data_IF_438328829475
#
_entry.id   IF_438328829475
#
_cell.length_a   1.000
_cell.length_b   1.000
_cell.length_c   1.000
_cell.angle_alpha   90.00
_cell.angle_beta   90.00
_cell.angle_gamma   90.00
#
_symmetry.space_group_name_H-M   'P 1'
#
loop_
_entity.id
_entity.type
_entity.pdbx_description
1 polymer ?
#
# COMPACT_ATOMS: atom_id res chain seq x y z
N UNK A 1 -22.40 -20.79 14.84
CA UNK A 1 -21.42 -21.22 15.86
C UNK A 1 -19.99 -21.00 15.63
N UNK A 2 -19.37 -20.21 16.73
CA UNK A 2 -18.58 -20.01 16.63
C UNK A 2 -17.09 -19.93 15.31
N UNK A 3 -16.58 -18.50 14.96
CA UNK A 3 -15.38 -18.41 14.60
C UNK A 3 -14.91 -17.50 15.26
N UNK A 4 -13.89 -18.26 16.16
CA UNK A 4 -12.88 -17.34 17.44
C UNK A 4 -11.62 -16.73 16.80
N UNK A 5 -11.48 -15.41 17.40
CA UNK A 5 -10.48 -14.62 16.51
C UNK A 5 -9.38 -14.87 17.69
N UNK A 6 -8.38 -14.75 17.01
CA UNK A 6 -6.81 -15.00 17.48
C UNK A 6 -6.34 -14.15 17.00
N UNK A 7 -6.15 -12.82 18.27
CA UNK A 7 -5.25 -11.47 17.94
C UNK A 7 -4.07 -12.11 18.63
N UNK A 8 -2.74 -12.12 18.15
CA UNK A 8 -1.47 -12.40 17.92
C UNK A 8 -1.26 -10.85 18.74
N UNK A 9 -1.29 -10.69 19.82
CA UNK A 9 -0.74 -9.41 20.12
C UNK A 9 1.20 -9.61 20.22
N UNK A 10 2.28 -9.62 19.36
CA UNK A 10 3.58 -9.59 20.05
C UNK A 10 3.91 -8.34 20.85
N UNK A 11 4.17 -8.62 22.33
CA UNK A 11 5.01 -7.46 22.83
C UNK A 11 6.61 -7.42 22.84
N UNK A 12 7.08 -6.97 22.41
CA UNK A 12 8.64 -6.39 22.18
C UNK A 12 8.88 -6.87 23.62
N UNK A 13 10.18 -7.82 24.02
CA UNK A 13 10.84 -7.84 25.18
C UNK A 13 12.16 -8.16 24.17
N UNK A 14 13.16 -6.71 24.90
CA UNK A 14 14.57 -7.00 24.52
C UNK A 14 15.13 -7.59 25.38
N UNK A 15 16.32 -8.26 25.67
CA UNK A 15 17.27 -9.40 25.93
C UNK A 15 18.23 -10.05 25.12
N UNK A 16 19.48 -10.02 24.58
CA UNK A 16 20.88 -10.64 25.43
C UNK A 16 22.09 -9.66 25.03
N UNK A 17 22.74 -9.38 25.65
CA UNK A 17 24.14 -9.56 26.20
C UNK A 17 24.81 -10.99 25.75
N UNK A 18 26.15 -10.83 25.09
CA UNK A 18 27.13 -11.62 25.62
C UNK A 18 28.41 -11.27 24.83
N UNK A 19 29.08 -10.81 25.51
CA UNK A 19 30.87 -10.92 25.84
C UNK A 19 31.86 -11.68 24.76
N UNK A 20 32.70 -11.54 24.18
CA UNK A 20 33.80 -12.24 23.61
C UNK A 20 34.03 -12.24 22.37
N UNK A 21 35.72 -11.84 22.22
CA UNK A 21 36.35 -12.33 21.02
C UNK A 21 36.56 -12.73 19.82
N UNK A 22 37.21 -11.89 19.07
CA UNK A 22 37.82 -12.36 17.78
C UNK A 22 38.36 -12.96 17.37
N UNK A 23 38.01 -13.85 15.76
CA UNK A 23 39.06 -14.44 15.40
C UNK A 23 38.96 -14.27 14.01
N UNK A 24 39.53 -13.66 13.04
CA UNK A 24 39.61 -13.24 11.72
C UNK A 24 40.34 -14.47 11.05
N UNK A 25 39.87 -15.52 10.39
CA UNK A 25 40.10 -16.23 9.56
C UNK A 25 40.04 -16.07 8.06
N UNK A 26 41.15 -16.13 7.07
CA UNK A 26 41.23 -15.58 5.59
C UNK A 26 40.75 -16.56 4.71
N UNK A 27 39.95 -16.07 3.53
CA UNK A 27 39.79 -17.07 2.22
C UNK A 27 40.28 -17.71 2.01
N UNK A 28 39.05 -19.27 2.21
CA UNK A 28 38.94 -20.07 0.97
C UNK A 28 38.29 -19.76 -0.40
N UNK A 29 38.85 -20.37 -1.16
CA UNK A 29 38.14 -19.91 -2.86
C UNK A 29 37.01 -20.00 -2.55
N UNK A 30 35.84 -18.66 -2.54
CA UNK A 30 34.19 -18.97 -2.72
C UNK A 30 34.15 -19.97 -4.05
N UNK A 31 33.33 -21.01 -4.02
CA UNK A 31 32.50 -21.11 -5.37
C UNK A 31 31.88 -20.06 -5.84
N UNK A 32 32.23 -19.84 -6.97
CA UNK A 32 31.42 -17.97 -8.45
C UNK A 32 30.12 -18.64 -8.48
N UNK A 33 29.09 -17.72 -7.37
CA UNK A 33 27.63 -18.08 -7.42
C UNK A 33 27.21 -17.78 -8.50
N UNK A 34 26.81 -18.36 -9.18
CA UNK A 34 25.92 -18.25 -10.36
C UNK A 34 25.39 -17.53 -10.02
N UNK A 35 24.36 -16.30 -10.97
CA UNK A 35 23.38 -15.67 -10.48
C UNK A 35 22.08 -16.40 -10.70
N UNK A 36 21.25 -16.37 -9.32
CA UNK A 36 19.37 -16.90 -9.63
C UNK A 36 19.15 -15.32 -9.30
N UNK A 37 18.54 -15.04 -10.57
CA UNK A 37 17.79 -13.64 -10.41
C UNK A 37 16.31 -14.07 -10.92
N UNK A 38 15.25 -15.14 -9.86
CA UNK A 38 14.38 -15.57 -10.49
C UNK A 38 13.64 -14.10 -9.72
N UNK A 39 13.13 -13.60 -10.82
CA UNK A 39 12.08 -13.06 -11.09
C UNK A 39 10.77 -13.32 -10.02
N UNK A 40 9.76 -12.85 -9.75
CA UNK A 40 8.80 -13.30 -9.01
C UNK A 40 7.59 -14.12 -10.82
N UNK A 41 7.01 -14.86 -9.55
CA UNK A 41 6.03 -15.32 -10.78
C UNK A 41 4.83 -14.35 -11.44
N UNK A 42 4.89 -14.14 -12.97
CA UNK A 42 4.50 -13.47 -13.65
C UNK A 42 2.88 -13.35 -13.01
N UNK A 43 1.38 -12.45 -12.72
CA UNK A 43 0.33 -12.98 -13.06
C UNK A 43 0.01 -13.82 -14.68
N UNK A 44 -1.07 -14.24 -14.40
CA UNK A 44 -1.40 -15.46 -15.21
C UNK A 44 -1.85 -14.73 -15.77
N UNK A 45 -2.09 -14.88 -17.32
CA UNK A 45 -2.18 -13.39 -19.05
C UNK A 45 -3.93 -13.71 -18.80
N UNK A 46 -4.34 -14.15 -18.47
CA UNK A 46 -5.99 -14.87 -18.03
C UNK A 46 -6.23 -14.95 -16.83
N UNK A 47 -5.98 -14.05 -15.91
CA UNK A 47 -6.30 -14.35 -14.29
C UNK A 47 -7.90 -13.86 -14.91
N UNK A 48 -8.85 -14.41 -14.16
CA UNK A 48 -10.24 -13.84 -14.07
C UNK A 48 -9.83 -12.21 -13.41
N UNK A 49 -10.54 -11.42 -14.13
CA UNK A 49 -10.17 -9.83 -14.01
C UNK A 49 -10.38 -9.33 -12.58
N UNK A 50 -9.11 -9.12 -12.03
CA UNK A 50 -8.44 -9.37 -10.78
C UNK A 50 -9.76 -8.52 -9.84
N UNK A 51 -10.11 -9.32 -8.61
CA UNK A 51 -11.38 -8.63 -7.58
C UNK A 51 -11.07 -7.68 -6.87
N UNK A 52 -11.60 -6.54 -7.40
CA UNK A 52 -11.51 -5.10 -7.12
C UNK A 52 -11.34 -4.87 -5.41
N UNK A 53 -10.43 -5.07 -5.06
CA UNK A 53 -9.93 -4.97 -3.53
C UNK A 53 -11.53 -4.31 -2.59
N UNK A 54 -11.60 -5.18 -1.44
CA UNK A 54 -12.60 -4.87 -0.87
C UNK A 54 -11.99 -4.35 0.45
N UNK A 55 -11.26 -4.04 0.88
CA UNK A 55 -10.69 -3.67 2.11
C UNK A 55 -11.09 -2.92 3.26
N UNK A 56 -10.69 -3.21 4.43
CA UNK A 56 -10.97 -2.64 5.60
C UNK A 56 -10.17 -0.89 5.12
N UNK A 57 -11.09 -0.05 5.64
CA UNK A 57 -10.08 1.21 6.18
C UNK A 57 -9.99 1.04 7.31
N UNK A 58 -8.32 0.77 7.57
CA UNK A 58 -7.14 0.89 8.65
C UNK A 58 -6.86 2.45 9.23
N UNK A 59 -6.82 2.88 10.05
CA UNK A 59 -6.62 3.80 11.27
C UNK A 59 -5.90 3.87 12.17
N UNK A 60 -4.81 4.95 12.43
CA UNK A 60 -3.93 4.48 13.50
C UNK A 60 -3.72 5.91 13.94
N UNK A 61 -4.00 5.87 15.30
CA UNK A 61 -3.83 7.35 16.19
C UNK A 61 -2.26 7.72 16.79
N UNK A 62 -2.21 8.64 17.36
CA UNK A 62 -0.83 9.19 17.77
C UNK A 62 -0.21 8.20 19.18
N UNK A 63 -1.33 7.66 19.73
CA UNK A 63 -1.05 6.19 20.95
C UNK A 63 -0.43 5.20 20.38
N UNK A 64 -0.75 5.06 18.70
CA UNK A 64 0.10 3.74 18.16
C UNK A 64 -1.22 2.59 17.97
N UNK A 65 -2.76 2.81 18.47
CA UNK A 65 -3.72 2.40 18.72
C UNK A 65 -4.37 2.23 16.85
N UNK A 66 -4.48 1.02 16.68
CA UNK A 66 -4.90 0.73 15.48
C UNK A 66 -6.62 0.21 14.96
N UNK A 67 -7.21 0.77 14.36
CA UNK A 67 -8.75 0.55 14.37
C UNK A 67 -9.06 0.65 12.77
N UNK A 68 -10.12 -0.92 12.57
CA UNK A 68 -10.17 -0.81 11.20
C UNK A 68 -11.92 -0.60 11.44
N UNK A 69 -12.41 0.20 9.59
CA UNK A 69 -13.71 0.03 9.48
C UNK A 69 -14.10 -0.45 8.16
N UNK A 70 -15.02 -1.49 8.32
CA UNK A 70 -15.20 -2.34 7.12
C UNK A 70 -16.13 -1.48 6.14
N UNK A 71 -16.47 -2.03 4.97
CA UNK A 71 -17.57 -1.51 3.94
C UNK A 71 -19.36 -1.86 5.07
N UNK A 72 -19.80 -0.90 4.52
CA UNK A 72 -21.04 -1.40 5.46
C UNK A 72 -21.84 -1.56 4.62
N UNK A 73 -21.85 -1.99 3.69
CA UNK A 73 -22.89 -2.53 2.68
C UNK A 73 -23.84 -1.36 1.88
N UNK A 74 -23.99 -0.38 2.64
CA UNK A 74 -24.94 1.05 2.07
C UNK A 74 -23.75 2.29 1.42
N UNK A 75 -22.93 2.21 0.99
CA UNK A 75 -21.82 3.12 0.37
C UNK A 75 -20.90 3.85 1.64
N UNK A 76 -20.64 3.38 3.01
CA UNK A 76 -20.19 3.57 3.64
C UNK A 76 -19.22 2.53 4.95
N UNK A 77 -18.82 3.37 6.15
CA UNK A 77 -18.30 2.38 6.74
C UNK A 77 -19.06 1.86 8.06
N UNK A 78 -18.55 0.85 8.47
CA UNK A 78 -19.16 0.40 9.96
C UNK A 78 -18.36 1.12 11.29
N UNK A 79 -18.76 0.68 12.21
CA UNK A 79 -18.38 1.58 13.65
C UNK A 79 -17.40 1.04 13.89
N UNK A 80 -16.24 1.31 13.96
CA UNK A 80 -14.45 1.48 14.56
C UNK A 80 -15.04 0.25 15.40
N UNK A 81 -13.68 -0.61 14.99
CA UNK A 81 -13.27 -2.07 15.89
C UNK A 81 -11.52 -1.79 15.82
N UNK A 82 -11.43 -1.83 17.51
CA UNK A 82 -9.92 -1.87 18.08
C UNK A 82 -9.04 -2.93 17.43
N UNK A 83 -8.48 -2.85 16.49
CA UNK A 83 -7.32 -4.36 15.44
C UNK A 83 -6.27 -4.19 16.55
N UNK A 84 -5.63 -3.70 16.75
CA UNK A 84 -3.53 -3.72 17.55
C UNK A 84 -3.95 -2.36 18.13
N UNK A 85 -2.28 -2.60 18.98
CA UNK A 85 -1.65 -1.63 19.35
C UNK A 85 0.15 -1.65 19.08
N UNK A 86 0.81 -0.28 19.63
CA UNK A 86 1.97 -0.79 19.38
C UNK A 86 2.78 0.02 17.99
N UNK A 87 1.84 0.94 17.26
CA UNK A 87 2.27 1.35 16.30
C UNK A 87 2.99 2.85 16.13
N UNK A 88 3.63 2.97 17.32
CA UNK A 88 4.40 4.20 17.89
C UNK A 88 5.40 4.88 16.73
N UNK A 89 6.30 3.51 16.41
CA UNK A 89 7.50 3.21 16.07
C UNK A 89 7.34 3.31 14.72
N UNK A 90 6.09 3.55 13.53
CA UNK A 90 6.63 3.26 12.42
C UNK A 90 6.58 4.89 11.55
N UNK A 91 6.56 5.05 10.36
CA UNK A 91 6.50 5.97 9.38
C UNK A 91 5.56 5.86 8.11
N UNK A 92 5.10 4.24 8.10
CA UNK A 92 4.28 4.31 6.31
C UNK A 92 3.89 3.23 6.76
N UNK A 93 2.44 2.72 6.45
CA UNK A 93 1.82 1.63 6.55
C UNK A 93 1.28 1.39 5.41
N UNK A 94 0.69 0.15 4.18
CA UNK A 94 -0.02 0.24 3.64
C UNK A 94 -0.54 -1.10 3.54
N UNK A 95 -1.38 -1.52 3.14
CA UNK A 95 -2.39 -2.91 2.85
C UNK A 95 -1.84 -3.24 1.51
N UNK A 96 -1.31 -5.43 1.51
CA UNK A 96 -1.56 -5.69 0.26
C UNK A 96 -2.46 -6.90 0.27
N UNK A 97 -2.99 -7.42 -1.12
CA UNK A 97 -3.89 -8.81 -1.56
C UNK A 97 -2.28 -9.27 -2.00
N UNK A 98 -2.00 -10.61 -1.66
CA UNK A 98 -0.99 -10.99 -2.58
C UNK A 98 -1.40 -12.21 -2.83
N UNK A 99 -2.46 -13.04 -3.01
CA UNK A 99 -2.95 -13.65 -3.55
C UNK A 99 -4.35 -13.29 -4.98
N UNK A 100 -4.68 -12.06 -4.69
CA UNK A 100 -5.59 -10.96 -5.79
C UNK A 100 -6.65 -11.85 -5.55
N UNK A 101 -7.21 -12.19 -4.10
CA UNK A 101 -8.60 -12.19 -4.04
C UNK A 101 -9.56 -11.36 -3.98
N UNK A 102 -9.20 -10.45 -3.24
CA UNK A 102 -9.62 -9.10 -3.01
C UNK A 102 -9.62 -8.84 -1.57
N UNK A 103 -9.02 -9.77 -1.05
CA UNK A 103 -9.02 -9.35 0.75
C UNK A 103 -7.36 -8.87 1.12
N UNK A 104 -7.14 -8.30 2.07
CA UNK A 104 -5.83 -8.23 2.36
C UNK A 104 -5.06 -9.08 3.40
N UNK A 105 -3.94 -9.39 2.73
CA UNK A 105 -3.52 -10.28 3.50
C UNK A 105 -2.47 -9.73 4.54
N UNK A 106 -2.25 -8.59 4.22
CA UNK A 106 -1.45 -7.84 5.61
C UNK A 106 -0.86 -6.48 5.14
N UNK A 107 0.26 -5.76 6.01
CA UNK A 107 0.61 -4.91 5.69
C UNK A 107 2.25 -4.71 5.31
N UNK A 108 2.52 -4.36 4.25
CA UNK A 108 3.60 -3.10 4.15
C UNK A 108 3.94 -2.22 5.54
N UNK A 109 4.86 -2.37 6.33
CA UNK A 109 5.21 -0.66 6.98
C UNK A 109 6.69 -0.87 7.29
N UNK A 110 6.91 0.66 7.29
CA UNK A 110 8.19 1.24 7.06
C UNK A 110 8.50 2.20 9.00
N UNK A 111 9.17 0.59 9.63
CA UNK A 111 9.67 1.22 10.80
C UNK A 111 10.47 3.14 11.05
N UNK A 112 10.57 3.59 12.10
CA UNK A 112 11.38 4.79 12.69
C UNK A 112 13.07 4.75 11.78
N UNK A 113 13.55 3.67 12.11
CA UNK A 113 14.54 3.26 11.61
C UNK A 113 15.61 3.10 10.30
N UNK A 114 14.11 3.40 9.68
CA UNK A 114 13.76 2.82 8.29
C UNK A 114 13.94 1.87 7.63
N UNK A 115 13.62 0.75 8.47
CA UNK A 115 13.68 -0.27 8.06
C UNK A 115 11.88 -0.60 7.31
N UNK A 116 12.03 -1.69 6.28
CA UNK A 116 11.08 -2.34 5.73
C UNK A 116 10.82 -3.86 6.76
N UNK A 117 9.11 -2.77 6.99
CA UNK A 117 8.52 -4.88 7.43
C UNK A 117 7.46 -5.28 6.75
N UNK A 118 6.80 -6.51 6.68
CA UNK A 118 6.24 -7.37 6.83
C UNK A 118 5.25 -7.50 7.23
N UNK A 119 3.84 -7.53 7.65
CA UNK A 119 3.26 -8.22 8.88
C UNK A 119 1.92 -8.95 7.89
N UNK A 120 1.46 -10.31 7.71
CA UNK A 120 0.76 -11.00 7.21
C UNK A 120 -0.06 -11.15 8.56
N UNK A 121 -1.48 -11.12 8.50
CA UNK A 121 -2.49 -10.80 9.27
C UNK A 121 -2.84 -12.33 9.70
N UNK A 122 -2.57 -13.32 9.45
CA UNK A 122 -2.61 -14.78 10.55
C UNK A 122 -1.03 -15.38 10.88
N UNK A 123 0.59 -14.48 11.10
CA UNK A 123 1.69 -15.07 11.59
C UNK A 123 2.11 -13.55 12.21
N UNK A 124 3.27 -13.38 12.23
CA UNK A 124 4.00 -12.91 12.98
C UNK A 124 4.80 -11.45 11.49
N UNK A 125 5.10 -10.59 12.42
CA UNK A 125 5.74 -9.60 11.43
C UNK A 125 7.14 -9.80 10.96
N UNK A 126 7.78 -10.10 9.73
CA UNK A 126 9.13 -10.27 9.00
C UNK A 126 9.79 -8.92 8.63
N UNK A 127 11.10 -8.93 8.98
CA UNK A 127 12.20 -7.96 8.28
C UNK A 127 11.99 -7.81 6.62
N UNK A 128 11.82 -7.17 5.96
CA UNK A 128 11.80 -7.15 4.44
C UNK A 128 13.48 -6.61 3.90
N UNK A 129 14.13 -5.58 4.96
CA UNK A 129 15.13 -4.53 4.38
C UNK A 129 15.03 -3.74 5.17
N UNK A 130 16.49 -3.08 4.50
CA UNK A 130 17.43 -2.00 5.44
C UNK A 130 17.19 -0.88 4.64
N UNK A 131 16.86 0.10 5.09
CA UNK A 131 17.49 1.82 4.52
C UNK A 131 16.51 2.28 3.59
N UNK A 132 14.66 1.57 3.71
CA UNK A 132 13.84 2.40 3.39
C UNK A 132 13.91 3.66 3.68
N UNK A 133 14.23 4.74 4.21
CA UNK A 133 14.46 5.69 4.74
C UNK A 133 14.77 6.91 3.54
N UNK A 134 15.19 5.94 2.29
CA UNK A 134 15.35 6.92 1.40
C UNK A 134 14.47 7.51 0.68
N UNK A 135 13.21 7.18 0.76
CA UNK A 135 11.89 7.36 0.28
C UNK A 135 11.05 7.93 0.78
N UNK A 136 10.81 8.81 0.11
CA UNK A 136 9.72 9.92 0.88
C UNK A 136 8.35 9.67 0.69
N UNK A 137 7.76 8.55 -0.68
CA UNK A 137 6.51 7.99 -0.30
C UNK A 137 6.82 6.25 -0.52
N UNK A 138 5.45 5.94 0.12
CA UNK A 138 5.47 3.59 -0.53
C UNK A 138 4.57 3.95 -0.47
N UNK A 139 3.90 3.24 -1.45
CA UNK A 139 2.57 2.84 -1.81
C UNK A 139 2.14 1.66 -2.54
N UNK A 140 1.47 0.95 -2.06
CA UNK A 140 1.02 -0.96 -2.26
C UNK A 140 0.13 -0.45 -3.50
N UNK A 141 0.16 -0.45 -4.84
CA UNK A 141 -0.60 -0.62 -5.86
C UNK A 141 -1.71 -1.37 -6.06
N UNK A 142 -1.51 -3.04 -5.57
CA UNK A 142 -1.38 -4.61 -6.08
C UNK A 142 -0.35 -4.25 -7.59
N UNK A 143 -0.38 -5.31 -8.46
CA UNK A 143 0.06 -5.75 -8.89
C UNK A 143 0.29 -4.72 -10.40
N UNK A 144 1.13 -3.55 -10.39
CA UNK A 144 1.23 -2.60 -11.20
C UNK A 144 2.21 -2.95 -12.24
N UNK A 145 3.68 -4.17 -11.53
CA UNK A 145 4.48 -4.12 -12.30
C UNK A 145 4.31 -5.29 -12.83
N UNK A 146 3.44 -6.24 -12.27
CA UNK A 146 3.17 -7.56 -13.29
C UNK A 146 3.43 -8.59 -12.63
N UNK A 147 3.72 -8.71 -11.57
CA UNK A 147 4.05 -9.96 -10.65
C UNK A 147 2.34 -10.23 -10.05
N UNK A 148 2.54 -11.82 -9.55
CA UNK A 148 1.27 -12.19 -9.18
C UNK A 148 0.96 -12.12 -7.48
N UNK A 149 2.17 -11.12 -7.34
CA UNK A 149 1.68 -10.82 -6.06
C UNK A 149 1.89 -9.02 -5.71
N UNK A 150 1.03 -8.39 -5.00
CA UNK A 150 0.62 -7.15 -4.70
C UNK A 150 2.72 -6.53 -4.58
N UNK A 151 2.50 -5.22 -5.38
CA UNK A 151 3.69 -4.94 -5.51
C UNK A 151 4.25 -3.46 -4.78
N UNK A 152 5.28 -3.01 -4.35
CA UNK A 152 5.57 -1.13 -3.87
C UNK A 152 6.03 -0.20 -4.38
N UNK A 153 5.32 0.86 -4.68
CA UNK A 153 6.04 1.70 -5.66
C UNK A 153 6.77 3.05 -4.48
N UNK A 154 7.65 3.37 -4.45
CA UNK A 154 8.76 4.19 -3.64
C UNK A 154 9.08 5.33 -4.39
N UNK A 155 8.62 6.11 -4.07
CA UNK A 155 9.59 7.60 -4.62
C UNK A 155 10.53 8.23 -3.82
N UNK A 156 11.72 8.08 -3.99
CA UNK A 156 13.05 8.82 -3.69
C UNK A 156 12.63 10.13 -3.37
N UNK A 157 13.98 10.57 -2.61
CA UNK A 157 13.56 12.23 -1.60
C UNK A 157 14.67 13.14 -3.21
N UNK A 158 14.96 12.50 -4.17
CA UNK A 158 15.41 13.34 -5.56
C UNK A 158 14.18 13.49 -6.51
N UNK A 159 12.81 12.62 -6.24
CA UNK A 159 11.76 12.45 -6.75
C UNK A 159 11.86 11.23 -8.15
N UNK A 160 12.88 10.05 -7.95
CA UNK A 160 12.72 8.97 -8.73
C UNK A 160 11.92 7.98 -8.52
N UNK A 161 11.09 7.28 -9.17
CA UNK A 161 10.07 5.82 -8.78
C UNK A 161 11.04 5.04 -9.28
N UNK A 162 10.45 4.17 -8.03
CA UNK A 162 10.93 2.82 -8.08
C UNK A 162 9.79 1.79 -8.38
N UNK A 163 9.72 0.47 -8.78
CA UNK A 163 8.90 -0.68 -8.42
C UNK A 163 9.90 -1.27 -7.95
N UNK A 164 9.60 -2.29 -7.03
CA UNK A 164 9.65 -3.67 -5.79
C UNK A 164 8.75 -4.45 -6.10
N UNK A 165 8.96 -5.58 -7.03
CA UNK A 165 8.15 -6.32 -7.03
C UNK A 165 8.19 -7.22 -5.87
N UNK A 166 6.47 -7.84 -5.48
CA UNK A 166 5.97 -8.91 -4.67
C UNK A 166 6.18 -10.15 -4.68
N UNK A 167 6.94 -11.32 -4.00
CA UNK A 167 7.07 -12.82 -3.92
C UNK A 167 5.89 -13.32 -3.48
N UNK A 168 4.85 -12.52 -2.46
CA UNK A 168 3.66 -13.15 -2.09
C UNK A 168 3.77 -13.57 -0.45
N UNK A 169 5.49 -13.81 -0.69
CA UNK A 169 5.86 -14.79 1.07
C UNK A 169 6.99 -13.15 1.96
N UNK A 170 6.73 -12.25 1.44
CA UNK A 170 7.16 -11.19 2.46
C UNK A 170 8.52 -10.75 1.96
N UNK A 171 8.89 -11.39 0.42
CA UNK A 171 10.24 -10.72 0.35
C UNK A 171 9.38 -9.82 -1.16
N UNK A 172 10.74 -9.03 -1.40
CA UNK A 172 10.24 -8.35 -2.67
C UNK A 172 11.66 -8.05 -3.31
N UNK A 173 11.39 -7.73 -4.97
CA UNK A 173 13.05 -7.72 -5.61
C UNK A 173 14.12 -6.83 -5.22
N UNK A 174 14.70 -6.73 -5.86
CA UNK A 174 15.62 -5.38 -5.57
C UNK A 174 14.50 -3.77 -7.04
N UNK A 175 15.08 -3.08 -6.22
CA UNK A 175 14.46 -1.75 -6.78
C UNK A 175 14.60 -1.47 -8.10
N UNK A 176 13.18 -1.60 -8.96
CA UNK A 176 13.05 -0.94 -10.55
C UNK A 176 13.16 0.19 -10.73
N UNK A 177 14.05 1.33 -11.10
CA UNK A 177 13.47 2.25 -11.64
C UNK A 177 12.97 2.32 -13.12
N UNK A 178 11.77 3.31 -12.47
CA UNK A 178 10.30 3.01 -12.94
C UNK A 178 9.90 4.82 -14.02
N UNK A 179 10.81 5.58 -13.18
CA UNK A 179 10.71 6.82 -13.47
C UNK A 179 11.00 8.05 -12.96
N UNK A 180 10.94 9.55 -13.35
CA UNK A 180 12.07 10.68 -12.72
C UNK A 180 10.80 11.82 -12.14
N UNK A 181 11.14 12.94 -11.92
CA UNK A 181 10.47 13.64 -11.64
C UNK A 181 9.12 13.80 -10.72
N UNK A 182 8.65 12.50 -9.85
CA UNK A 182 7.63 12.43 -9.06
C UNK A 182 7.78 12.94 -7.82
N UNK A 183 8.34 13.98 -7.47
CA UNK A 183 8.46 14.88 -6.32
C UNK A 183 7.79 16.01 -6.44
N UNK A 184 6.76 16.30 -7.76
CA UNK A 184 5.97 17.11 -7.97
C UNK A 184 4.34 16.47 -7.12
N UNK A 185 4.52 15.27 -6.83
CA UNK A 185 3.07 14.74 -6.03
C UNK A 185 3.34 14.48 -4.49
N UNK A 186 2.28 15.15 -3.94
CA UNK A 186 2.03 15.95 -2.62
C UNK A 186 1.22 14.42 -1.92
N UNK A 187 0.47 13.71 -2.94
CA UNK A 187 -0.04 12.12 -2.09
C UNK A 187 -0.04 11.55 -3.27
N UNK A 188 0.08 9.76 -3.31
CA UNK A 188 -0.07 9.14 -4.31
C UNK A 188 -0.84 8.33 -3.26
N UNK A 189 -1.83 7.41 -4.33
CA UNK A 189 -2.96 6.68 -4.16
C UNK A 189 -3.31 5.82 -4.84
N UNK A 190 -3.09 4.68 -4.67
CA UNK A 190 -3.55 3.09 -5.38
C UNK A 190 -4.06 2.13 -5.03
N UNK A 191 -4.77 1.45 -5.03
CA UNK A 191 -4.99 -0.17 -5.25
C UNK A 191 -6.08 -0.48 -6.05
N UNK A 192 -6.79 -1.14 -7.07
CA UNK A 192 -7.70 -1.29 -7.52
C UNK A 192 -7.61 -1.20 -8.99
N UNK A 193 -8.32 -1.35 -10.24
CA UNK A 193 -8.65 -1.20 -11.68
C UNK A 193 -9.56 0.11 -11.54
N UNK A 194 -9.27 1.26 -11.58
CA UNK A 194 -10.04 2.34 -12.01
C UNK A 194 -10.83 2.54 -13.25
N UNK A 195 -10.19 1.94 -14.16
CA UNK A 195 -10.56 2.22 -15.86
C UNK A 195 -11.54 0.95 -16.49
N UNK A 196 -11.40 0.09 -15.57
CA UNK A 196 -11.75 -1.55 -16.18
C UNK A 196 -11.52 -2.21 -17.16
N UNK A 197 -9.96 -1.87 -17.12
CA UNK A 197 -9.54 -2.67 -17.75
C UNK A 197 -8.51 -3.98 -17.35
N UNK A 198 -9.04 -4.37 -15.95
CA UNK A 198 -8.20 -5.13 -15.14
C UNK A 198 -6.98 -5.38 -14.73
N UNK A 199 -6.44 -3.71 -14.62
CA UNK A 199 -5.15 -3.54 -13.97
C UNK A 199 -5.39 -3.05 -13.01
N UNK A 200 -3.91 -2.62 -11.47
CA UNK A 200 -4.46 -2.20 -10.75
C UNK A 200 -3.85 -0.54 -11.22
N UNK A 201 -4.89 0.98 -10.83
CA UNK A 201 -4.44 1.64 -11.05
C UNK A 201 -3.84 2.61 -9.98
N UNK A 202 -2.82 4.03 -10.09
CA UNK A 202 -2.85 4.95 -9.46
C UNK A 202 -3.32 6.21 -9.66
N UNK A 203 -3.84 6.59 -8.80
CA UNK A 203 -3.77 8.71 -8.52
C UNK A 203 -2.95 8.96 -7.62
N UNK A 204 -2.22 10.47 -8.34
CA UNK A 204 -1.29 11.18 -7.81
C UNK A 204 -1.57 12.68 -8.18
N UNK A 205 -2.08 13.47 -6.95
CA UNK A 205 -2.13 14.43 -6.41
C UNK A 205 -1.09 14.95 -6.50
N UNK A 206 -0.90 16.12 -7.33
CA UNK A 206 0.45 17.02 -7.72
C UNK A 206 0.38 18.29 -6.51
N UNK A 207 0.98 19.40 -6.63
CA UNK A 207 1.40 20.00 -5.35
C UNK A 207 0.15 21.53 -6.33
N UNK A 208 -0.04 21.46 -7.09
CA UNK A 208 -1.15 22.72 -7.51
C UNK A 208 -1.78 21.93 -6.93
N UNK A 209 -3.27 20.87 -6.48
CA UNK A 209 -4.19 20.11 -6.67
C UNK A 209 -4.49 19.91 -7.61
N UNK A 210 -4.07 19.17 -9.24
CA UNK A 210 -4.25 18.58 -9.69
C UNK A 210 -4.09 17.15 -9.31
N UNK A 211 -5.35 16.36 -9.74
CA UNK A 211 -5.59 14.96 -9.55
C UNK A 211 -5.30 14.16 -11.36
N UNK A 212 -4.26 13.54 -10.96
CA UNK A 212 -3.85 12.65 -12.33
C UNK A 212 -4.30 10.97 -11.87
N UNK A 213 -4.54 10.53 -13.43
CA UNK A 213 -4.99 9.23 -13.08
C UNK A 213 -3.41 8.57 -13.80
N UNK A 214 -3.18 7.42 -13.00
CA UNK A 214 -1.98 6.74 -13.90
C UNK A 214 -2.61 5.71 -13.99
N UNK A 215 -2.43 5.17 -15.29
CA UNK A 215 -3.34 3.77 -15.72
C UNK A 215 -1.95 2.62 -15.97
N UNK A 216 -1.97 1.45 -15.01
CA UNK A 216 -1.34 0.15 -15.00
C UNK A 216 -1.28 -0.29 -16.56
N UNK A 217 -0.24 -0.59 -16.48
CA UNK A 217 0.25 -1.89 -17.64
C UNK A 217 0.67 -3.13 -17.27
N UNK A 218 0.66 -3.17 -16.06
CA UNK A 218 1.41 -4.71 -15.51
C UNK A 218 2.92 -4.95 -16.06
N UNK A 219 3.88 -3.99 -16.30
CA UNK A 219 4.76 -3.85 -16.86
C UNK A 219 5.92 -3.08 -16.05
N UNK A 220 6.83 -3.59 -14.92
CA UNK A 220 7.94 -2.95 -14.33
C UNK A 220 8.96 -2.03 -14.46
N UNK A 221 8.71 -1.95 -16.11
CA UNK A 221 9.70 -0.91 -16.49
C UNK A 221 9.05 0.23 -16.81
N UNK A 222 8.03 0.00 -17.16
CA UNK A 222 6.90 0.71 -17.94
C UNK A 222 5.74 0.90 -17.00
N UNK A 223 5.46 0.63 -15.92
CA UNK A 223 4.15 0.38 -14.72
C UNK A 223 2.77 1.39 -15.01
N UNK A 224 3.29 2.00 -15.91
CA UNK A 224 1.79 3.48 -16.07
C UNK A 224 1.98 3.60 -17.60
N UNK A 225 0.99 4.25 -18.13
CA UNK A 225 0.75 4.62 -19.03
C UNK A 225 0.64 6.32 -19.20
N UNK A 226 0.85 6.97 -20.08
CA UNK A 226 0.27 8.76 -19.89
C UNK A 226 -0.42 8.66 -19.75
N UNK A 227 0.16 9.62 -18.13
CA UNK A 227 -1.06 10.43 -17.09
C UNK A 227 -2.23 11.21 -17.95
N UNK A 228 -3.52 10.82 -17.18
CA UNK A 228 -4.77 11.84 -17.63
C UNK A 228 -5.10 12.88 -16.53
N UNK A 229 -5.53 14.15 -16.38
CA UNK A 229 -6.22 14.96 -15.54
C UNK A 229 -7.39 14.56 -15.46
N UNK A 230 -7.14 14.17 -14.28
CA UNK A 230 -9.15 13.98 -13.90
C UNK A 230 -9.89 14.86 -12.62
N UNK A 231 -9.03 15.96 -12.57
CA UNK A 231 -9.75 16.75 -11.24
C UNK A 231 -9.02 17.57 -10.88
N UNK A 232 -9.16 18.92 -10.52
CA UNK A 232 -8.36 20.43 -9.96
C UNK A 232 -8.95 20.73 -8.62
N UNK A 233 -8.36 21.48 -7.79
CA UNK A 233 -8.50 21.37 -6.67
C UNK A 233 -8.40 20.47 -5.24
N UNK A 234 -8.29 19.16 -5.42
CA UNK A 234 -7.77 18.56 -4.87
C UNK A 234 -6.72 18.66 -3.40
N UNK A 235 -6.45 20.04 -3.40
CA UNK A 235 -5.62 20.19 -2.52
C UNK A 235 -6.61 20.55 -1.51
N UNK A 236 -8.11 20.78 -1.07
CA UNK A 236 -9.05 20.84 -0.20
C UNK A 236 -8.70 19.36 0.73
N UNK A 237 -7.89 18.49 0.11
CA UNK A 237 -7.60 16.78 0.92
C UNK A 237 -6.73 17.00 1.64
N UNK A 238 -6.35 16.49 3.02
CA UNK A 238 -4.95 16.19 3.20
C UNK A 238 -4.40 14.90 3.69
N UNK A 239 -5.67 13.86 2.70
CA UNK A 239 -4.90 12.49 2.73
C UNK A 239 -5.68 12.11 1.38
N UNK A 240 -5.17 11.18 0.67
CA UNK A 240 -5.75 10.31 -0.53
C UNK A 240 -5.87 8.97 -0.07
N UNK A 241 -6.82 7.99 0.20
CA UNK A 241 -6.26 6.52 0.62
C UNK A 241 -7.46 5.57 -0.40
N UNK A 242 -6.56 4.15 -0.99
CA UNK A 242 -7.28 3.33 -1.63
C UNK A 242 -7.13 1.99 -1.22
N UNK A 243 -8.79 2.16 -0.50
CA UNK A 243 -8.86 1.02 -0.08
C UNK A 243 -9.48 0.10 -1.01
N UNK A 244 -9.97 0.64 -2.14
CA UNK A 244 -10.43 -0.29 -3.25
C UNK A 244 -12.37 0.18 -3.29
N UNK A 245 -13.00 -1.30 -3.72
CA UNK A 245 -14.65 -0.96 -3.49
C UNK A 245 -15.20 -1.34 -1.89
N UNK A 246 -15.24 -0.01 -1.44
CA UNK A 246 -16.22 0.04 -0.41
C UNK A 246 -17.42 0.30 -0.49
N UNK A 247 -18.46 0.60 -1.54
CA UNK A 247 -19.49 0.45 -1.56
C UNK A 247 -20.60 -0.64 -2.23
N UNK A 248 -18.86 -1.44 -2.83
CA UNK A 248 -19.45 -3.07 -3.04
C UNK A 248 -20.39 -3.09 -4.27
N UNK A 249 -20.24 -2.40 -5.48
CA UNK A 249 -20.24 -2.21 -6.48
C UNK A 249 -19.48 -2.63 -7.66
N UNK A 250 -18.48 -3.21 -7.65
CA UNK A 250 -17.62 -4.25 -8.29
C UNK A 250 -16.23 -2.71 -8.74
N UNK A 251 -16.27 -1.69 -8.51
CA UNK A 251 -15.83 -0.88 -9.11
C UNK A 251 -14.12 -0.01 -7.55
N UNK A 252 -13.20 0.17 -7.96
CA UNK A 252 -12.31 0.44 -7.12
C UNK A 252 -12.54 2.17 -6.72
N UNK A 253 -13.05 1.96 -5.87
CA UNK A 253 -13.07 3.65 -4.50
C UNK A 253 -12.04 4.67 -4.47
N UNK A 254 -12.14 5.70 -4.25
CA UNK A 254 -11.12 6.69 -3.38
C UNK A 254 -11.69 7.24 -2.10
N UNK A 255 -10.54 7.05 -1.39
CA UNK A 255 -11.31 7.89 0.34
C UNK A 255 -10.89 9.15 0.06
N UNK A 256 -10.85 10.16 0.14
CA UNK A 256 -10.79 11.36 0.41
C UNK A 256 -10.61 12.27 1.73
N UNK A 257 -9.48 12.66 2.57
CA UNK A 257 -10.00 13.08 3.94
C UNK A 257 -9.78 15.41 4.16
N UNK A 258 -10.77 15.57 4.90
CA UNK A 258 -10.74 16.72 4.41
C UNK A 258 -10.86 17.25 6.49
N UNK A 259 -9.58 17.27 6.57
CA UNK A 259 -9.58 17.79 8.64
C UNK A 259 -10.38 16.74 9.57
N UNK A 260 -10.79 16.56 9.89
CA UNK A 260 -12.40 15.59 10.65
C UNK A 260 -12.73 14.73 9.86
N UNK A 261 -13.49 15.09 8.23
CA UNK A 261 -14.19 14.92 7.27
C UNK A 261 -13.77 13.62 6.23
N UNK A 262 -14.60 13.01 6.36
CA UNK A 262 -13.98 11.82 5.37
C UNK A 262 -15.29 11.77 3.77
N UNK A 263 -14.73 12.12 2.76
CA UNK A 263 -15.59 12.09 1.23
C UNK A 263 -15.05 10.24 0.97
N UNK A 264 -16.17 9.45 0.23
CA UNK A 264 -16.42 8.67 -0.91
C UNK A 264 -16.23 8.91 -2.31
N UNK A 265 -15.13 8.72 -2.92
CA UNK A 265 -15.21 8.98 -4.64
C UNK A 265 -16.19 7.67 -4.98
N UNK A 266 -16.88 7.25 -5.05
CA UNK A 266 -17.39 5.47 -5.67
C UNK A 266 -16.84 5.98 -7.22
N UNK A 267 -16.37 4.70 -7.52
CA UNK A 267 -15.60 4.59 -9.01
C UNK A 267 -16.73 3.80 -10.25
N UNK A 268 -16.64 4.43 -11.16
CA UNK A 268 -16.96 4.62 -12.66
C UNK A 268 -16.72 3.57 -12.92
N UNK A 269 -15.09 2.85 -12.72
CA UNK A 269 -14.45 1.63 -13.86
C UNK A 269 -14.59 2.33 -15.03
N UNK A 270 -14.32 3.98 -15.39
CA UNK A 270 -14.43 4.50 -16.69
C UNK A 270 -13.30 6.00 -16.58
N UNK A 271 -12.09 5.56 -17.27
CA UNK A 271 -11.21 6.88 -17.33
C UNK A 271 -11.31 8.09 -17.44
N UNK A 272 -12.07 8.07 -18.14
CA UNK A 272 -12.81 9.71 -18.67
C UNK A 272 -13.57 10.73 -17.77
N UNK A 273 -13.88 10.04 -16.78
CA UNK A 273 -15.23 9.68 -15.68
C UNK A 273 -15.01 8.84 -14.73
N UNK A 274 -13.59 9.03 -14.13
CA UNK A 274 -13.54 7.83 -12.87
C UNK A 274 -14.14 7.85 -11.74
N UNK A 275 -14.74 9.03 -11.32
CA UNK A 275 -15.39 8.86 -10.09
C UNK A 275 -17.14 9.36 -10.25
N UNK A 276 -17.79 8.87 -9.38
CA UNK A 276 -19.15 9.43 -9.12
C UNK A 276 -19.12 10.99 -8.31
N UNK A 277 -20.17 11.86 -7.63
CA UNK A 277 -20.06 12.66 -6.97
C UNK A 277 -19.96 12.44 -5.69
N UNK A 278 -18.80 13.18 -4.99
CA UNK A 278 -18.66 12.07 -3.41
C UNK A 278 -19.72 12.43 -2.47
N UNK A 279 -19.50 11.14 -1.74
CA UNK A 279 -20.12 11.11 -0.66
C UNK A 279 -19.59 11.46 0.63
N UNK A 280 -20.21 12.08 1.79
CA UNK A 280 -19.21 12.46 2.97
C UNK A 280 -19.77 11.19 4.15
N UNK A 281 -18.76 10.11 4.37
CA UNK A 281 -18.96 8.84 5.09
C UNK A 281 -18.32 9.39 6.39
N UNK A 282 -17.64 10.31 6.54
CA UNK A 282 -16.82 10.46 8.11
C UNK A 282 -17.41 12.41 8.57
N UNK A 283 -18.09 12.20 9.35
CA UNK A 283 -18.85 13.85 10.10
C UNK A 283 -17.50 14.39 10.67
N UNK A 284 -16.93 13.96 11.73
CA UNK A 284 -15.98 14.16 12.60
C UNK A 284 -14.70 13.38 13.01
N UNK A 285 -13.44 14.04 13.67
CA UNK A 285 -13.05 13.43 14.50
C UNK A 285 -12.21 12.28 13.62
N UNK A 286 -11.72 12.58 12.20
CA UNK A 286 -10.51 11.62 11.46
C UNK A 286 -9.59 12.58 11.65
N UNK A 287 -9.30 13.57 11.72
CA UNK A 287 -8.17 14.07 12.10
C UNK A 287 -7.01 13.52 13.28
N UNK A 288 -7.54 13.21 14.37
CA UNK A 288 -7.19 12.30 15.31
C UNK A 288 -6.05 11.21 14.31
N UNK A 289 -6.44 10.67 13.42
CA UNK A 289 -5.60 9.64 13.35
C UNK A 289 -4.64 10.06 12.60
N UNK A 290 -3.20 9.58 12.57
CA UNK A 290 -2.21 9.82 11.82
C UNK A 290 -1.95 9.29 10.62
N UNK A 291 -2.46 7.81 10.59
CA UNK A 291 -2.00 7.45 9.51
C UNK A 291 -3.74 7.10 9.49
N UNK A 292 -4.17 6.57 7.76
CA UNK A 292 -5.38 5.82 6.96
C UNK A 292 -4.81 5.43 6.34
N UNK A 293 -5.22 3.94 6.03
CA UNK A 293 -4.38 2.86 4.68
C UNK A 293 -5.55 1.99 4.36
#
# INVERSE_FOLDING_TARGET
MRIAARAAAAALTAALVATGTSAVAADAPQPSLGASADQPAAAPAAAAAAANPHFSLYAVNSAGIAYAYGPNGKGGLTARKQYGQGWTGVTAMMQVDHQNDGDSDGLWFRESNGDLGWLPFDSSAVKVGYGYNTYSKLVSPGQIGGAAAGDILAVDTKGDLYVYLGYGNGKVTKRIKAGYGWNIYSEIAGNGDLNGDGKNDVVARDKSGVLWLYKGTGNQNAPFAKRTQIGSGWNQYNRLISTGDIDLDGKTDLIARKGGELYLYSGTGNASAPYKAKKQIGTSGWDSYKFLF
#
